data_IF_827707982894
#
_entry.id   IF_827707982894
#
_cell.length_a   1.000
_cell.length_b   1.000
_cell.length_c   1.000
_cell.angle_alpha   90.00
_cell.angle_beta   90.00
_cell.angle_gamma   90.00
#
_symmetry.space_group_name_H-M   'P 1'
#
loop_
_entity.id
_entity.type
_entity.pdbx_description
1 polymer ?
#
# COMPACT_ATOMS: atom_id res chain seq x y z
N UNK A 1 -0.01 10.98 38.06
CA UNK A 1 -0.36 11.93 36.77
C UNK A 1 0.21 11.13 35.78
N UNK A 2 -0.70 10.13 35.55
CA UNK A 2 -0.80 8.75 34.23
C UNK A 2 -2.21 8.20 34.35
N UNK A 3 -2.83 9.30 33.66
CA UNK A 3 -4.51 9.03 33.48
C UNK A 3 -5.03 9.32 32.10
N UNK A 4 -4.40 10.41 31.16
CA UNK A 4 -5.02 10.52 30.36
C UNK A 4 -4.27 9.64 28.57
N UNK A 5 -4.22 8.81 29.00
CA UNK A 5 -3.85 7.70 27.56
C UNK A 5 -4.73 6.87 27.75
N UNK A 6 -5.98 6.48 27.22
CA UNK A 6 -6.83 5.80 27.16
C UNK A 6 -6.93 4.73 26.00
N UNK A 7 -5.80 4.49 25.66
CA UNK A 7 -5.45 3.26 24.51
C UNK A 7 -5.35 1.87 25.92
N UNK A 8 -6.91 1.70 26.32
CA UNK A 8 -6.67 0.16 26.54
C UNK A 8 -7.22 -0.48 25.55
N UNK A 9 -6.57 -1.29 25.73
CA UNK A 9 -6.92 -2.84 24.64
C UNK A 9 -7.54 -3.77 25.24
N UNK A 10 -8.83 -3.76 24.26
CA UNK A 10 -9.91 -4.14 25.44
C UNK A 10 -10.02 -5.66 25.77
N UNK A 11 -8.98 -6.53 25.51
CA UNK A 11 -8.58 -7.90 25.80
C UNK A 11 -8.91 -8.16 27.43
N UNK A 12 -8.89 -7.21 28.37
CA UNK A 12 -8.91 -7.47 29.80
C UNK A 12 -10.19 -7.60 30.61
N UNK A 13 -11.53 -6.96 29.73
CA UNK A 13 -12.66 -6.57 30.57
C UNK A 13 -13.60 -7.86 30.42
N UNK A 14 -13.41 -8.46 29.31
CA UNK A 14 -14.61 -9.60 29.51
C UNK A 14 -15.54 -8.72 28.47
N UNK A 15 -15.39 -8.28 27.87
CA UNK A 15 -16.73 -8.02 26.94
C UNK A 15 -16.99 -8.26 25.88
N UNK A 16 -17.99 -8.87 25.37
CA UNK A 16 -17.98 -9.57 24.10
C UNK A 16 -17.74 -8.31 23.17
N UNK A 17 -17.18 -8.65 22.02
CA UNK A 17 -16.78 -7.90 20.68
C UNK A 17 -16.70 -8.73 19.37
N UNK A 18 -17.14 -8.46 18.71
CA UNK A 18 -17.28 -9.17 16.97
C UNK A 18 -16.93 -8.18 15.89
N UNK A 19 -15.47 -8.55 16.06
CA UNK A 19 -15.07 -8.30 14.60
C UNK A 19 -14.75 -9.27 13.56
N UNK A 20 -14.68 -8.62 12.42
CA UNK A 20 -14.46 -9.74 11.04
C UNK A 20 -13.73 -8.67 10.36
N UNK A 21 -12.79 -9.33 10.04
CA UNK A 21 -11.47 -8.70 8.80
C UNK A 21 -11.31 -9.48 7.63
N UNK A 22 -11.61 -8.97 6.10
CA UNK A 22 -11.26 -9.48 5.38
C UNK A 22 -10.15 -8.76 4.92
N UNK A 23 -9.08 -9.52 4.13
CA UNK A 23 -7.73 -9.09 3.58
C UNK A 23 -7.97 -9.40 1.78
N UNK A 24 -8.46 -9.41 0.52
CA UNK A 24 -7.82 -9.76 -0.66
C UNK A 24 -6.87 -8.74 -1.02
N UNK A 25 -5.68 -9.90 -1.58
CA UNK A 25 -4.66 -9.03 -2.46
C UNK A 25 -4.54 -9.84 -3.56
N UNK A 26 -4.63 -9.76 -5.04
CA UNK A 26 -4.65 -10.13 -6.23
C UNK A 26 -3.67 -9.09 -6.98
N UNK A 27 -2.70 -9.87 -7.37
CA UNK A 27 -1.47 -9.81 -8.29
C UNK A 27 -1.51 -10.30 -9.85
N UNK A 28 -1.17 -9.32 -10.49
CA UNK A 28 -1.50 -10.50 -12.20
C UNK A 28 0.16 -9.40 -12.82
N UNK A 29 0.62 -10.58 -12.90
CA UNK A 29 1.73 -10.05 -13.57
C UNK A 29 2.19 -10.53 -15.11
N UNK A 30 2.51 -9.81 -16.11
CA UNK A 30 2.90 -9.98 -17.67
C UNK A 30 4.01 -9.60 -17.93
N UNK A 31 4.95 -10.88 -18.56
CA UNK A 31 6.16 -10.41 -19.02
C UNK A 31 6.31 -10.54 -20.85
N UNK A 32 6.26 -9.73 -21.46
CA UNK A 32 6.77 -9.51 -23.07
C UNK A 32 8.08 -9.36 -23.42
N UNK A 33 9.10 -10.06 -23.19
CA UNK A 33 10.58 -9.72 -23.93
C UNK A 33 11.22 -9.04 -22.71
N UNK A 34 11.44 -7.44 -22.96
CA UNK A 34 11.98 -6.59 -22.17
C UNK A 34 11.19 -5.87 -21.39
N UNK A 35 9.43 -5.78 -21.33
CA UNK A 35 8.35 -5.13 -21.02
C UNK A 35 8.06 -6.34 -19.75
N UNK A 36 7.85 -5.48 -18.63
CA UNK A 36 7.06 -5.97 -17.15
C UNK A 36 5.60 -5.18 -17.15
N UNK A 37 4.53 -5.80 -17.15
CA UNK A 37 3.03 -5.19 -16.24
C UNK A 37 3.09 -5.92 -14.91
N UNK A 38 2.90 -5.12 -13.96
CA UNK A 38 2.65 -5.71 -12.82
C UNK A 38 1.11 -4.67 -12.27
N UNK A 39 -0.18 -5.27 -12.45
CA UNK A 39 -1.50 -5.03 -11.84
C UNK A 39 -1.50 -5.82 -9.98
N UNK A 40 -1.79 -4.75 -9.43
CA UNK A 40 -1.74 -5.03 -7.83
C UNK A 40 -3.02 -4.30 -7.43
N UNK A 41 -3.63 -5.46 -7.09
CA UNK A 41 -4.91 -5.04 -6.04
C UNK A 41 -4.98 -5.26 -4.56
N UNK A 42 -5.31 -4.17 -3.63
CA UNK A 42 -5.37 -5.01 -2.28
C UNK A 42 -6.96 -4.34 -1.59
N UNK A 43 -7.61 -5.14 -1.26
CA UNK A 43 -8.93 -4.58 -1.09
C UNK A 43 -9.02 -5.32 0.96
N UNK A 44 -8.81 -4.14 1.96
CA UNK A 44 -9.28 -4.45 3.03
C UNK A 44 -10.62 -3.86 3.52
N UNK A 45 -11.33 -5.17 4.40
CA UNK A 45 -12.44 -4.47 5.07
C UNK A 45 -12.22 -5.06 6.15
N UNK A 46 -12.68 -4.16 7.42
CA UNK A 46 -13.32 -4.76 8.81
C UNK A 46 -13.97 -4.02 9.38
N UNK A 47 -15.34 -4.88 10.34
CA UNK A 47 -15.96 -4.17 11.29
C UNK A 47 -15.16 -5.00 12.33
N UNK A 48 -15.48 -3.65 13.46
CA UNK A 48 -15.68 -4.00 14.98
C UNK A 48 -16.90 -3.45 15.79
N UNK A 49 -17.26 -4.58 16.54
CA UNK A 49 -18.47 -4.01 17.55
C UNK A 49 -19.16 -4.89 18.75
N UNK A 50 -19.62 -4.41 19.69
CA UNK A 50 -20.56 -5.18 20.48
C UNK A 50 -21.37 -6.57 20.10
N UNK A 51 -21.32 -6.01 19.13
CA UNK A 51 -22.69 -7.18 18.29
C UNK A 51 -22.46 -7.11 17.10
N UNK A 52 -23.51 -8.64 16.28
CA UNK A 52 -23.39 -8.41 14.50
C UNK A 52 -24.47 -7.16 14.41
N UNK A 53 -25.23 -6.47 15.26
CA UNK A 53 -26.54 -5.59 14.92
C UNK A 53 -25.95 -4.33 15.36
N UNK A 54 -24.18 -3.94 16.05
CA UNK A 54 -23.74 -2.74 16.23
C UNK A 54 -22.30 -3.28 16.25
N UNK A 55 -22.07 -2.82 14.51
CA UNK A 55 -20.68 -2.86 13.66
C UNK A 55 -20.45 -1.65 13.25
N UNK A 56 -19.29 -0.93 13.65
CA UNK A 56 -18.66 0.20 13.79
C UNK A 56 -17.65 -0.18 12.62
N UNK A 57 -17.04 0.21 11.16
CA UNK A 57 -15.96 -0.02 10.05
C UNK A 57 -14.51 0.69 10.86
N UNK A 58 -14.17 -0.23 10.79
CA UNK A 58 -12.16 0.39 11.54
C UNK A 58 -11.41 -0.26 10.04
N UNK A 59 -11.88 -1.12 9.29
CA UNK A 59 -10.83 -1.04 7.83
C UNK A 59 -11.48 -0.93 6.57
N UNK A 60 -11.49 -0.35 5.53
CA UNK A 60 -12.01 0.24 4.33
C UNK A 60 -11.85 0.69 3.55
N UNK A 61 -10.72 0.03 2.49
CA UNK A 61 -9.68 0.55 1.54
C UNK A 61 -9.55 -0.44 0.36
N UNK A 62 -10.10 0.20 -0.46
CA UNK A 62 -9.23 -0.37 -2.25
C UNK A 62 -8.09 0.10 -2.41
N UNK A 63 -7.04 -0.42 -2.66
CA UNK A 63 -6.29 0.18 -3.52
C UNK A 63 -5.90 -0.32 -4.70
N UNK A 64 -5.82 -0.18 -5.91
CA UNK A 64 -4.92 -0.71 -7.57
C UNK A 64 -3.87 0.00 -7.73
N UNK A 65 -2.65 -0.40 -7.91
CA UNK A 65 -1.74 -0.65 -8.88
C UNK A 65 -1.70 -0.69 -10.31
N UNK A 66 -1.19 0.29 -10.83
CA UNK A 66 -0.53 -0.65 -12.45
C UNK A 66 1.00 -0.21 -12.31
N UNK A 67 1.87 -0.92 -12.64
CA UNK A 67 3.62 -0.36 -12.23
C UNK A 67 4.06 -1.07 -13.45
N UNK A 68 4.43 -0.87 -14.69
CA UNK A 68 5.22 -0.81 -15.73
C UNK A 68 6.68 -0.62 -15.92
N UNK A 69 7.30 -1.62 -16.66
CA UNK A 69 8.79 -1.58 -16.17
C UNK A 69 9.46 -2.21 -17.57
N UNK A 70 10.45 -1.69 -17.84
CA UNK A 70 11.11 -1.98 -19.01
C UNK A 70 12.49 -2.13 -18.63
N UNK A 71 12.95 -3.53 -18.68
CA UNK A 71 14.10 -3.97 -18.64
C UNK A 71 15.23 -3.84 -19.77
N UNK A 72 15.93 -3.31 -19.47
CA UNK A 72 17.23 -2.72 -20.38
C UNK A 72 18.71 -3.37 -20.02
N UNK A 73 18.97 -4.31 -20.88
CA UNK A 73 19.85 -5.38 -20.20
C UNK A 73 21.41 -4.38 -20.01
N UNK A 74 21.53 -3.45 -21.20
CA UNK A 74 22.87 -2.59 -21.28
C UNK A 74 23.04 -1.52 -20.16
N UNK A 75 22.26 -1.76 -19.07
CA UNK A 75 21.88 -0.69 -17.84
C UNK A 75 21.77 -1.10 -16.49
N UNK A 76 21.93 -1.29 -15.66
CA UNK A 76 22.35 -1.81 -14.19
C UNK A 76 20.91 -0.97 -13.56
N UNK A 77 20.08 -0.40 -14.18
CA UNK A 77 18.64 0.12 -13.72
C UNK A 77 17.58 -0.18 -14.67
N UNK A 78 16.27 -0.37 -14.22
CA UNK A 78 15.43 -0.78 -15.10
C UNK A 78 14.55 0.88 -15.19
N UNK A 79 13.90 1.34 -16.58
CA UNK A 79 13.11 2.96 -15.77
C UNK A 79 11.88 2.05 -15.55
N UNK A 80 11.32 2.72 -14.87
CA UNK A 80 9.45 2.09 -14.09
C UNK A 80 8.43 3.67 -14.22
N UNK A 81 7.43 3.20 -14.41
CA UNK A 81 6.44 3.95 -13.99
C UNK A 81 5.12 3.44 -13.50
N UNK A 82 4.29 3.91 -12.75
CA UNK A 82 3.27 3.51 -12.11
C UNK A 82 2.05 4.23 -11.90
N UNK A 83 0.86 3.91 -11.75
CA UNK A 83 -0.57 4.25 -11.61
C UNK A 83 -1.56 4.15 -11.14
N UNK A 84 -1.97 4.73 -9.57
CA UNK A 84 -2.79 4.19 -9.07
C UNK A 84 -3.84 4.32 -8.40
N UNK A 85 -5.00 3.68 -7.60
CA UNK A 85 -6.18 4.85 -6.90
C UNK A 85 -6.04 3.90 -5.78
N UNK A 86 -6.74 4.73 -4.91
CA UNK A 86 -6.96 4.63 -3.64
C UNK A 86 -8.31 5.31 -3.04
N UNK A 87 -9.35 4.26 -2.74
CA UNK A 87 -10.86 4.71 -1.93
C UNK A 87 -11.10 3.75 -0.73
N UNK A 88 -12.77 3.98 -0.66
CA UNK A 88 -12.98 3.18 0.61
C UNK A 88 -14.53 2.42 -0.12
N UNK A 89 -14.93 1.79 0.55
CA UNK A 89 -16.41 1.32 0.01
C UNK A 89 -17.70 2.26 0.88
N UNK A 90 -17.20 2.46 2.13
CA UNK A 90 -17.86 3.64 2.70
C UNK A 90 -17.88 4.88 2.89
N UNK A 91 -18.85 5.99 2.99
CA UNK A 91 -19.18 7.05 2.86
C UNK A 91 -18.23 7.93 4.14
N UNK A 92 -16.95 8.14 4.22
CA UNK A 92 -16.73 8.90 5.87
C UNK A 92 -17.34 10.28 5.79
N UNK A 93 -18.27 10.59 6.84
CA UNK A 93 -18.74 12.39 6.41
C UNK A 93 -19.19 13.10 5.43
N UNK A 94 -20.18 12.35 4.54
CA UNK A 94 -20.40 12.83 3.31
C UNK A 94 -19.64 12.54 2.37
N UNK A 95 -18.32 12.55 1.90
CA UNK A 95 -17.93 11.95 0.37
C UNK A 95 -16.87 10.43 0.91
N UNK A 96 -17.00 10.10 -0.36
CA UNK A 96 -16.12 8.80 -0.35
C UNK A 96 -14.56 9.18 -0.67
N UNK A 97 -13.46 8.94 0.04
CA UNK A 97 -11.90 9.70 -0.35
C UNK A 97 -12.06 8.55 -1.26
N UNK A 98 -11.25 9.50 -2.27
CA UNK A 98 -11.05 9.11 -3.87
C UNK A 98 -9.19 9.87 -3.69
N UNK A 99 -8.23 8.95 -3.79
CA UNK A 99 -6.63 9.45 -4.28
C UNK A 99 -6.14 8.90 -6.00
N UNK A 100 -5.82 9.29 -6.87
CA UNK A 100 -5.17 8.79 -7.51
C UNK A 100 -3.52 9.88 -7.11
N UNK A 101 -2.72 8.44 -7.34
CA UNK A 101 -1.09 8.68 -7.83
C UNK A 101 -0.67 8.03 -8.97
N UNK A 102 0.18 8.79 -9.34
CA UNK A 102 1.96 8.06 -10.56
C UNK A 102 3.01 8.49 -9.94
N UNK A 103 3.61 7.69 -10.46
CA UNK A 103 5.34 8.26 -10.48
C UNK A 103 6.36 7.54 -11.14
N UNK A 104 6.95 7.90 -11.57
CA UNK A 104 8.06 7.74 -12.61
C UNK A 104 9.55 7.45 -12.09
N UNK A 105 10.50 6.41 -12.47
CA UNK A 105 11.87 6.57 -11.84
C UNK A 105 12.15 5.17 -12.55
N UNK A 106 13.35 5.07 -11.45
CA UNK A 106 14.42 3.72 -12.12
C UNK A 106 14.37 2.78 -10.95
N UNK A 107 14.73 1.47 -11.28
CA UNK A 107 14.71 0.57 -10.49
C UNK A 107 15.23 -0.54 -10.80
N UNK A 108 16.35 -1.11 -9.38
CA UNK A 108 17.71 -1.81 -9.83
C UNK A 108 17.28 -2.75 -8.76
N UNK A 109 17.65 -4.06 -9.84
CA UNK A 109 17.45 -5.60 -8.94
C UNK A 109 19.05 -5.91 -8.01
N UNK A 110 19.08 -6.06 -7.05
CA UNK A 110 20.34 -6.02 -6.12
C UNK A 110 20.73 -7.32 -6.31
N UNK A 111 21.13 -8.79 -6.56
CA UNK A 111 20.83 -10.11 -6.87
C UNK A 111 19.61 -10.25 -7.35
N UNK A 112 19.63 -11.98 -7.15
CA UNK A 112 17.93 -12.43 -7.33
C UNK A 112 16.87 -11.74 -6.17
N UNK A 113 17.33 -10.99 -5.37
CA UNK A 113 16.74 -10.96 -3.68
C UNK A 113 16.07 -9.79 -3.22
N UNK A 114 16.88 -8.77 -3.74
CA UNK A 114 16.16 -6.94 -3.57
C UNK A 114 16.30 -6.36 -4.66
N UNK A 115 15.08 -5.31 -4.38
CA UNK A 115 14.81 -4.71 -5.51
C UNK A 115 14.66 -3.04 -4.71
N UNK A 116 15.56 -2.42 -5.33
CA UNK A 116 15.44 -1.06 -4.73
C UNK A 116 14.72 -0.10 -5.86
N UNK A 117 13.54 0.79 -5.43
CA UNK A 117 13.16 1.82 -6.65
C UNK A 117 13.07 2.99 -6.08
N UNK A 118 13.49 4.18 -6.87
CA UNK A 118 13.64 5.54 -6.92
C UNK A 118 12.30 6.18 -7.68
N UNK A 119 11.79 6.61 -7.42
CA UNK A 119 10.35 7.41 -8.16
C UNK A 119 10.24 8.75 -7.88
N UNK A 120 9.83 9.42 -8.38
CA UNK A 120 9.07 11.01 -8.63
C UNK A 120 7.38 10.97 -8.41
N UNK A 121 6.77 11.07 -7.29
CA UNK A 121 5.75 10.60 -6.99
C UNK A 121 4.66 11.94 -7.20
N UNK A 122 3.66 12.07 -8.07
CA UNK A 122 2.55 12.55 -7.79
C UNK A 122 1.15 12.23 -7.07
N UNK A 123 0.57 13.03 -6.10
CA UNK A 123 -0.67 12.37 -6.39
C UNK A 123 -2.00 13.50 -5.57
N UNK A 124 -2.93 13.33 -6.22
CA UNK A 124 -4.19 14.21 -6.27
C UNK A 124 -5.52 13.57 -5.35
N UNK A 125 -5.38 14.04 -4.34
CA UNK A 125 -6.48 14.04 -3.55
C UNK A 125 -8.35 14.76 -3.71
N UNK A 126 -9.39 14.14 -4.42
CA UNK A 126 -10.58 14.52 -5.13
C UNK A 126 -11.11 15.47 -4.14
N UNK A 127 -11.17 14.51 -3.01
CA UNK A 127 -12.31 15.00 -1.52
C UNK A 127 -12.14 16.28 -1.05
N UNK A 128 -10.41 16.41 -1.28
CA UNK A 128 -9.70 18.20 -0.48
C UNK A 128 -9.46 18.84 -1.47
N UNK A 129 -9.44 18.20 -2.78
CA UNK A 129 -9.05 18.80 -4.31
C UNK A 129 -7.53 19.14 -3.65
N UNK A 130 -6.42 18.63 -3.70
CA UNK A 130 -5.09 19.25 -3.30
C UNK A 130 -4.31 17.79 -3.99
N UNK A 131 -3.14 18.66 -4.42
CA UNK A 131 -2.35 17.79 -5.37
C UNK A 131 -0.79 17.73 -3.74
N UNK A 132 -0.36 16.36 -4.14
CA UNK A 132 1.50 16.41 -3.19
C UNK A 132 2.14 16.12 -3.88
N UNK A 133 3.45 16.58 -4.25
CA UNK A 133 4.53 15.55 -5.22
C UNK A 133 5.76 15.56 -4.21
N UNK A 134 6.28 14.31 -4.53
CA UNK A 134 7.25 14.41 -3.88
C UNK A 134 8.42 13.00 -4.31
N UNK A 135 9.30 12.56 -3.49
CA UNK A 135 10.12 11.43 -3.86
C UNK A 135 9.65 10.02 -3.22
N UNK A 136 9.77 9.00 -3.57
CA UNK A 136 9.57 7.80 -3.51
C UNK A 136 10.55 6.76 -3.42
N UNK A 137 11.00 5.80 -2.31
CA UNK A 137 11.89 4.65 -2.40
C UNK A 137 10.87 3.58 -1.49
N UNK A 138 10.97 2.69 -2.54
CA UNK A 138 10.80 1.25 -2.13
C UNK A 138 12.12 0.46 -2.46
N UNK A 139 11.86 -0.32 -1.26
CA UNK A 139 12.95 -1.73 -1.07
C UNK A 139 11.85 -3.17 -0.73
N UNK A 140 12.33 -4.16 -1.62
CA UNK A 140 11.38 -5.05 -1.71
C UNK A 140 12.36 -6.47 -1.51
N UNK A 141 12.29 -6.80 -0.39
CA UNK A 141 13.16 -8.20 -0.61
C UNK A 141 12.21 -9.26 -0.36
N UNK A 142 12.59 -10.42 -1.47
CA UNK A 142 11.99 -11.83 -2.48
C UNK A 142 13.19 -12.88 -1.61
N UNK A 143 12.74 -13.84 -0.98
CA UNK A 143 13.26 -14.80 -1.13
C UNK A 143 12.53 -15.90 -0.70
N UNK A 144 13.29 -16.94 -1.16
CA UNK A 144 12.10 -18.53 -1.23
C UNK A 144 13.03 -19.01 -0.08
N UNK A 145 11.99 -19.76 0.66
CA UNK A 145 11.91 -20.14 1.51
C UNK A 145 12.68 -22.08 1.32
N UNK A 146 13.11 -22.26 1.49
CA UNK A 146 13.54 -23.75 1.76
C UNK A 146 12.75 -24.94 1.82
N UNK A 147 12.04 -24.64 2.85
CA UNK A 147 10.05 -25.42 2.59
C UNK A 147 8.90 -24.79 1.43
N UNK A 148 9.54 -24.37 0.63
CA UNK A 148 8.62 -24.23 -0.86
C UNK A 148 8.11 -23.03 -0.51
N UNK A 149 7.89 -22.33 0.27
CA UNK A 149 7.62 -20.70 0.78
C UNK A 149 8.35 -19.86 -0.24
N UNK A 150 7.10 -18.72 -0.11
CA UNK A 150 8.13 -17.22 -0.58
C UNK A 150 7.52 -16.39 0.32
N UNK A 151 8.82 -15.73 0.87
CA UNK A 151 8.58 -14.40 1.87
C UNK A 151 9.18 -13.47 0.79
N UNK A 152 8.12 -12.50 1.14
CA UNK A 152 8.21 -11.26 0.48
C UNK A 152 7.61 -10.12 1.99
N UNK A 153 8.66 -9.11 1.78
CA UNK A 153 9.00 -7.82 2.92
C UNK A 153 9.14 -6.57 1.80
N UNK A 154 7.97 -5.78 1.78
CA UNK A 154 8.32 -4.40 1.39
C UNK A 154 8.42 -3.45 2.46
N UNK A 155 9.06 -2.47 2.17
CA UNK A 155 9.32 -1.01 2.81
C UNK A 155 9.60 0.22 1.92
N UNK A 156 8.58 1.02 2.20
CA UNK A 156 7.83 2.39 1.18
C UNK A 156 7.99 3.49 2.13
N UNK A 157 9.08 4.31 1.67
CA UNK A 157 8.89 5.81 2.45
C UNK A 157 8.48 6.76 0.78
N UNK A 158 7.58 7.72 1.71
CA UNK A 158 7.44 8.75 0.35
C UNK A 158 7.82 10.34 1.00
N UNK A 159 8.57 10.98 0.35
CA UNK A 159 9.20 12.63 1.16
C UNK A 159 8.32 13.50 0.18
N UNK A 160 7.29 14.23 0.76
CA UNK A 160 6.17 14.87 0.02
C UNK A 160 7.32 16.14 -0.20
N UNK A 161 7.23 17.18 -1.20
CA UNK A 161 7.42 18.21 -0.81
C UNK A 161 6.88 19.20 -0.48
N UNK A 162 5.56 18.63 -0.24
CA UNK A 162 4.49 19.51 1.00
C UNK A 162 4.76 18.65 2.33
N UNK A 163 4.53 19.30 3.43
CA UNK A 163 4.98 18.52 5.20
C UNK A 163 4.47 17.36 5.13
N UNK A 164 4.15 16.27 4.40
CA UNK A 164 3.77 15.03 4.27
C UNK A 164 4.84 14.19 4.03
N UNK A 165 5.01 13.79 5.43
CA UNK A 165 6.08 12.47 5.38
C UNK A 165 5.82 11.04 5.69
N UNK A 166 5.73 10.36 5.22
CA UNK A 166 4.92 9.03 5.22
C UNK A 166 5.53 7.67 4.94
N UNK A 167 6.12 6.88 6.09
CA UNK A 167 6.67 5.47 5.87
C UNK A 167 5.94 4.20 6.10
N UNK A 168 6.33 3.43 5.36
CA UNK A 168 4.98 2.42 5.15
C UNK A 168 6.16 1.01 5.14
N UNK A 169 5.58 0.14 5.92
CA UNK A 169 6.49 -1.35 6.34
C UNK A 169 4.98 -2.26 5.95
N UNK A 170 5.38 -3.15 4.79
CA UNK A 170 4.51 -4.35 4.51
C UNK A 170 5.17 -5.92 4.67
#
# INVERSE_FOLDING_TARGET
>A
MYKDQGERVSFLRGETSVAWNGATRYFLGYELGPHVLLLENSTDFGQLGKSFGNLETVSDRLDSDATYRYRIESLKVDPVASTGVSTAFTRSAGSRPFRMRGSAGFQKRLRRVVVIRFAGRGQRDFVVNENDYGAEVTLTYRNRMRSGGQFDSMAKGFFGLSYRKVISVE
#
